data_IF_667929815356
#
_entry.id   IF_667929815356
#
_cell.length_a   1.000
_cell.length_b   1.000
_cell.length_c   1.000
_cell.angle_alpha   90.00
_cell.angle_beta   90.00
_cell.angle_gamma   90.00
#
_symmetry.space_group_name_H-M   'P 1'
#
loop_
_entity.id
_entity.type
_entity.pdbx_description
1 polymer ?
#
# COMPACT_ATOMS: atom_id res chain seq x y z
N UNK A 1 -7.17 15.43 -6.05
CA UNK A 1 -8.66 15.35 -6.99
C UNK A 1 -9.42 14.12 -6.80
N UNK A 2 -9.86 13.55 -5.52
CA UNK A 2 -10.99 12.24 -5.62
C UNK A 2 -11.17 12.11 -7.10
N UNK A 3 -10.85 10.66 -7.58
CA UNK A 3 -10.89 10.28 -8.50
C UNK A 3 -12.50 8.96 -8.51
N UNK A 4 -13.57 9.75 -8.00
CA UNK A 4 -15.06 9.66 -8.33
C UNK A 4 -15.61 8.45 -7.39
N UNK A 5 -16.86 8.85 -7.39
CA UNK A 5 -18.01 7.96 -6.71
C UNK A 5 -18.23 6.37 -7.69
N UNK A 6 -16.89 6.20 -8.17
CA UNK A 6 -17.37 5.16 -9.05
C UNK A 6 -17.47 3.74 -8.05
N UNK A 7 -18.36 2.64 -8.84
CA UNK A 7 -18.48 1.39 -8.23
C UNK A 7 -17.19 0.76 -8.37
N UNK A 8 -16.57 -0.06 -7.49
CA UNK A 8 -15.54 -0.83 -7.65
C UNK A 8 -15.16 -1.82 -8.96
N UNK A 9 -16.29 -1.96 -9.45
CA UNK A 9 -16.11 -2.66 -11.47
C UNK A 9 -15.78 -1.73 -12.14
N UNK A 10 -16.02 -0.55 -11.87
CA UNK A 10 -16.22 0.66 -13.12
C UNK A 10 -14.68 1.13 -13.12
N UNK A 11 -14.48 1.40 -11.30
CA UNK A 11 -13.06 1.70 -11.06
C UNK A 11 -11.60 1.16 -11.99
N UNK A 12 -12.41 -1.16 -11.79
CA UNK A 12 -11.18 -1.51 -12.50
C UNK A 12 -10.88 -1.17 -13.68
N UNK A 13 -12.42 -1.32 -14.41
CA UNK A 13 -12.25 -1.02 -15.61
C UNK A 13 -11.38 -0.10 -16.17
N UNK A 14 -11.27 1.55 -15.33
CA UNK A 14 -11.05 2.31 -15.67
C UNK A 14 -9.64 2.54 -15.60
N UNK A 15 -9.19 2.18 -14.85
CA UNK A 15 -7.67 2.27 -13.88
C UNK A 15 -6.48 0.93 -14.85
N UNK A 16 -6.96 -0.11 -14.77
CA UNK A 16 -6.96 -1.25 -14.75
C UNK A 16 -7.12 -1.87 -16.24
N UNK A 17 -8.25 -1.63 -17.34
CA UNK A 17 -9.01 -2.19 -18.31
C UNK A 17 -9.31 -3.65 -17.84
N UNK A 18 -9.49 -3.80 -16.73
CA UNK A 18 -9.84 -5.58 -16.25
C UNK A 18 -11.32 -5.72 -16.42
N UNK A 19 -12.06 -6.31 -16.97
CA UNK A 19 -13.62 -7.02 -16.87
C UNK A 19 -13.96 -7.49 -16.02
N UNK A 20 -13.15 -8.17 -15.38
CA UNK A 20 -14.08 -8.92 -14.06
C UNK A 20 -12.49 -9.04 -12.32
N UNK A 21 -13.07 -8.94 -11.56
CA UNK A 21 -12.39 -9.53 -10.54
C UNK A 21 -11.98 -10.92 -10.25
N UNK A 22 -10.75 -11.01 -9.80
CA UNK A 22 -10.29 -12.19 -9.70
C UNK A 22 -11.13 -12.72 -8.49
N UNK A 23 -11.79 -14.05 -7.55
CA UNK A 23 -12.01 -14.65 -6.88
C UNK A 23 -12.77 -13.37 -5.92
N UNK A 24 -11.85 -13.15 -4.56
CA UNK A 24 -12.08 -12.77 -3.19
C UNK A 24 -11.79 -11.06 -3.53
N UNK A 25 -10.86 -10.92 -4.89
CA UNK A 25 -10.41 -9.20 -4.56
C UNK A 25 -11.93 -8.22 -4.40
N UNK A 26 -12.96 -8.25 -5.15
CA UNK A 26 -13.78 -7.47 -4.92
C UNK A 26 -14.46 -7.16 -3.08
N UNK A 27 -14.12 -8.51 -2.59
CA UNK A 27 -14.59 -8.55 -1.30
C UNK A 27 -13.65 -8.08 -0.15
N UNK A 28 -12.37 -7.83 -0.34
CA UNK A 28 -11.44 -7.08 0.34
C UNK A 28 -11.40 -5.40 -0.05
N UNK A 29 -11.66 -5.37 -1.10
CA UNK A 29 -11.29 -3.93 -1.72
C UNK A 29 -12.78 -3.49 -0.52
N UNK A 30 -14.12 -3.58 -1.35
CA UNK A 30 -15.27 -2.97 -0.55
C UNK A 30 -14.76 -2.98 0.71
N UNK A 31 -14.25 -3.91 1.53
CA UNK A 31 -14.00 -3.69 2.79
C UNK A 31 -13.05 -2.89 3.55
N UNK A 32 -12.40 -2.70 2.78
CA UNK A 32 -11.17 -1.36 2.85
C UNK A 32 -12.41 0.05 2.69
N UNK A 33 -12.82 0.04 1.55
CA UNK A 33 -13.62 1.32 1.16
C UNK A 33 -14.61 1.54 2.20
N UNK A 34 -15.53 0.23 2.74
CA UNK A 34 -16.08 0.52 3.81
C UNK A 34 -15.31 0.96 5.36
N UNK A 35 -13.98 1.06 5.47
CA UNK A 35 -13.20 1.56 6.57
C UNK A 35 -13.09 0.53 7.56
N UNK A 36 -12.84 -0.58 7.22
CA UNK A 36 -13.07 -2.16 8.12
C UNK A 36 -11.26 -2.42 7.66
N UNK A 37 -10.44 -2.52 8.77
CA UNK A 37 -9.46 -3.92 8.75
C UNK A 37 -10.10 -4.96 8.04
N UNK A 38 -8.63 -5.48 7.18
CA UNK A 38 -9.26 -6.66 6.41
C UNK A 38 -7.60 -7.51 5.98
N UNK A 39 -8.20 -8.35 6.39
CA UNK A 39 -6.84 -9.59 6.11
C UNK A 39 -7.19 -10.52 5.07
N UNK A 40 -6.08 -10.85 4.12
CA UNK A 40 -6.23 -11.16 2.85
C UNK A 40 -4.90 -12.40 2.39
N UNK A 41 -5.96 -13.19 2.33
CA UNK A 41 -4.84 -14.70 2.06
C UNK A 41 -5.35 -14.82 0.73
N UNK A 42 -4.03 -14.68 -0.18
CA UNK A 42 -4.40 -14.86 -1.66
C UNK A 42 -2.85 -15.93 -2.17
N UNK A 43 -2.86 -16.75 -3.10
CA UNK A 43 -2.24 -17.25 -3.55
C UNK A 43 -1.05 -16.44 -4.35
N UNK A 44 0.62 -16.41 -4.63
CA UNK A 44 0.61 -15.57 -5.79
C UNK A 44 0.38 -15.98 -7.06
N UNK A 45 0.88 -14.68 -7.52
CA UNK A 45 -0.04 -14.66 -8.90
C UNK A 45 -1.72 -14.35 -9.14
N UNK A 46 -2.31 -14.59 -7.59
CA UNK A 46 -3.90 -14.28 -7.17
C UNK A 46 -4.36 -12.84 -7.41
N UNK A 47 -3.26 -12.18 -7.70
CA UNK A 47 -3.50 -10.33 -8.00
C UNK A 47 -3.99 -9.46 -6.29
N UNK A 48 -3.04 -9.99 -5.28
CA UNK A 48 -3.31 -9.55 -4.15
C UNK A 48 -2.75 -8.06 -4.21
N UNK A 49 -2.37 -7.47 -5.22
CA UNK A 49 -1.68 -6.16 -5.55
C UNK A 49 -3.22 -5.66 -5.67
N UNK A 50 -4.16 -5.88 -6.40
CA UNK A 50 -4.84 -5.52 -7.04
C UNK A 50 -6.48 -4.64 -5.76
N UNK A 51 -5.96 -5.76 -4.76
CA UNK A 51 -6.61 -5.29 -3.21
C UNK A 51 -6.37 -4.09 -2.73
N UNK A 52 -5.23 -3.22 -2.76
CA UNK A 52 -4.78 -2.39 -2.60
C UNK A 52 -4.75 -1.17 -3.33
N UNK A 53 -4.39 -1.34 -4.42
CA UNK A 53 -3.85 -0.43 -5.61
C UNK A 53 -5.36 0.30 -6.47
N UNK A 54 -6.33 -0.59 -6.54
CA UNK A 54 -7.57 0.03 -6.72
C UNK A 54 -8.38 0.72 -5.53
N UNK A 55 -8.36 0.79 -4.02
CA UNK A 55 -9.12 1.57 -3.56
C UNK A 55 -7.78 2.28 -3.07
N UNK A 56 -6.52 2.60 -3.47
CA UNK A 56 -5.73 3.94 -3.66
C UNK A 56 -6.01 4.37 -4.01
N UNK A 57 -6.08 4.38 -5.56
CA UNK A 57 -7.22 5.38 -6.82
C UNK A 57 -8.36 5.93 -6.13
N UNK A 58 -9.60 5.31 -5.76
CA UNK A 58 -10.44 5.86 -5.37
C UNK A 58 -10.86 6.28 -4.42
N UNK A 59 -9.85 6.44 -3.62
CA UNK A 59 -10.35 7.10 -1.77
C UNK A 59 -9.02 8.37 -1.94
N UNK A 60 -9.52 9.24 -1.23
CA UNK A 60 -9.19 10.19 -1.08
C UNK A 60 -7.85 10.31 0.14
N UNK A 61 -6.66 11.29 -0.28
CA UNK A 61 -5.15 10.97 0.39
C UNK A 61 -4.30 9.88 -0.35
N UNK A 62 -3.72 9.22 0.35
CA UNK A 62 -2.24 8.53 -0.19
C UNK A 62 -2.58 7.28 0.85
N UNK A 63 -2.46 6.02 -0.36
CA UNK A 63 -2.39 4.92 0.23
C UNK A 63 -0.99 4.33 0.65
N UNK A 64 -0.70 4.15 1.94
CA UNK A 64 0.53 3.48 2.36
C UNK A 64 1.15 1.89 2.35
N UNK A 65 1.94 1.65 1.46
CA UNK A 65 2.12 0.25 1.01
C UNK A 65 3.05 0.14 1.50
N UNK A 66 3.27 -0.92 3.05
CA UNK A 66 4.62 -1.62 3.20
C UNK A 66 5.03 -2.56 2.89
N UNK A 67 5.98 -2.86 2.57
CA UNK A 67 6.91 -4.49 1.62
C UNK A 67 7.93 -4.51 2.42
N UNK A 68 8.32 -5.97 2.44
CA UNK A 68 10.06 -6.06 2.60
C UNK A 68 10.55 -6.24 1.13
N UNK A 69 10.18 -6.04 0.14
CA UNK A 69 10.87 -6.16 -1.32
C UNK A 69 11.39 -5.04 -2.55
N UNK A 70 12.27 -4.48 -2.16
CA UNK A 70 12.21 -2.92 -2.32
C UNK A 70 12.56 -3.19 -3.96
N UNK A 71 13.04 -4.23 -4.94
CA UNK A 71 12.49 -4.79 -6.03
C UNK A 71 11.53 -4.52 -6.25
N UNK A 72 10.88 -5.13 -6.24
CA UNK A 72 9.39 -5.59 -6.40
C UNK A 72 8.47 -4.10 -5.82
N UNK A 73 8.97 -3.40 -5.23
CA UNK A 73 7.91 -2.11 -4.96
C UNK A 73 8.48 -1.23 -6.19
N UNK A 74 9.88 -1.19 -6.83
CA UNK A 74 9.53 -0.42 -7.67
C UNK A 74 9.17 -1.66 -9.23
N UNK A 75 9.23 -2.24 -9.27
CA UNK A 75 8.22 -3.00 -10.51
C UNK A 75 6.73 -2.59 -10.34
N UNK A 76 5.79 -2.43 -9.16
CA UNK A 76 4.96 -1.93 -8.96
C UNK A 76 4.57 -0.56 -9.01
N UNK A 77 5.43 0.12 -8.90
CA UNK A 77 5.57 1.52 -8.60
C UNK A 77 5.76 2.06 -10.52
N UNK A 78 6.56 1.50 -11.10
CA UNK A 78 7.05 1.25 -13.02
C UNK A 78 5.54 0.89 -13.29
N UNK A 79 5.02 0.02 -12.66
CA UNK A 79 3.31 -0.64 -13.45
C UNK A 79 2.34 0.30 -13.43
N UNK A 80 2.14 0.87 -12.44
CA UNK A 80 1.40 1.69 -12.36
C UNK A 80 1.38 3.17 -13.01
N UNK A 81 2.88 3.73 -12.59
CA UNK A 81 3.53 4.56 -13.66
C UNK A 81 2.74 4.70 -14.95
N UNK A 82 2.83 3.34 -15.32
CA UNK A 82 2.72 2.75 -16.94
C UNK A 82 1.62 2.73 -17.46
N UNK A 83 0.75 2.87 -16.50
CA UNK A 83 -0.77 3.03 -17.06
C UNK A 83 -1.26 4.51 -16.54
N UNK A 84 -0.70 5.58 -15.96
CA UNK A 84 -0.86 6.60 -15.89
C UNK A 84 -0.38 7.88 -16.78
N UNK A 85 -0.52 8.72 -17.05
CA UNK A 85 -0.30 9.86 -17.44
C UNK A 85 0.92 10.42 -16.57
N UNK A 86 0.56 11.77 -15.45
CA UNK A 86 1.19 11.51 -14.09
C UNK A 86 1.87 10.56 -13.53
N UNK A 87 3.11 10.66 -13.88
CA UNK A 87 4.19 9.37 -13.14
C UNK A 87 4.04 9.76 -11.46
N UNK A 88 3.61 10.74 -10.99
CA UNK A 88 3.57 11.21 -9.41
C UNK A 88 2.64 10.55 -8.88
N UNK A 89 1.59 9.71 -9.65
CA UNK A 89 0.71 8.84 -8.94
C UNK A 89 1.20 8.05 -8.18
N UNK A 90 2.49 7.50 -7.96
CA UNK A 90 3.07 6.21 -7.23
C UNK A 90 4.58 6.48 -6.98
N UNK A 91 4.36 6.18 -6.01
CA UNK A 91 6.36 6.74 -5.07
C UNK A 91 6.56 5.61 -4.70
N UNK A 92 8.03 5.26 -3.86
CA UNK A 92 8.40 4.22 -3.27
C UNK A 92 9.47 5.30 -2.49
N UNK A 93 9.61 4.94 -0.95
CA UNK A 93 10.53 5.69 -0.15
C UNK A 93 11.42 4.26 0.62
N UNK A 94 12.55 4.42 0.56
CA UNK A 94 13.56 3.47 0.95
C UNK A 94 14.46 3.94 1.06
N UNK A 95 15.56 3.56 1.49
CA UNK A 95 17.35 3.86 1.74
C UNK A 95 18.11 3.78 0.82
N UNK A 96 17.68 3.26 -0.15
CA UNK A 96 18.42 3.30 -1.80
C UNK A 96 17.81 4.86 -2.75
N UNK A 97 17.81 5.93 -2.19
CA UNK A 97 17.16 6.70 -2.49
C UNK A 97 17.57 7.94 -2.23
N UNK A 98 18.72 8.67 -3.35
CA UNK A 98 19.07 9.97 -2.80
C UNK A 98 18.39 10.53 -2.39
N UNK A 99 18.84 11.65 -1.32
CA UNK A 99 18.58 12.60 -0.67
C UNK A 99 17.11 13.85 -1.34
N UNK A 100 17.80 13.97 -2.57
CA UNK A 100 17.33 15.16 -3.16
C UNK A 100 15.46 14.09 -3.89
N UNK A 101 15.88 13.26 -4.16
CA UNK A 101 15.12 12.09 -4.76
C UNK A 101 13.81 11.84 -3.55
N UNK A 102 14.24 11.78 -2.22
CA UNK A 102 13.32 11.36 -1.60
C UNK A 102 12.68 12.62 -1.05
N UNK A 103 13.25 13.93 -0.95
CA UNK A 103 12.68 15.08 -1.03
C UNK A 103 11.23 15.19 -2.01
N UNK A 104 12.13 15.02 -3.39
CA UNK A 104 10.98 15.27 -4.32
C UNK A 104 9.46 14.14 -4.22
N UNK A 105 9.80 13.01 -3.93
CA UNK A 105 8.57 11.92 -3.00
C UNK A 105 8.02 12.42 -2.18
N UNK A 106 8.51 13.57 -1.13
CA UNK A 106 7.77 14.03 0.15
C UNK A 106 6.76 15.11 -0.55
N UNK A 107 7.62 16.13 -1.14
CA UNK A 107 6.51 16.75 -1.75
C UNK A 107 5.41 16.31 -2.43
N UNK A 108 5.64 16.04 -3.65
CA UNK A 108 4.90 14.96 -4.68
C UNK A 108 3.28 14.49 -3.78
N UNK A 109 4.00 13.63 -2.62
CA UNK A 109 2.98 13.23 -1.09
C UNK A 109 2.30 14.32 -0.76
N UNK A 110 2.86 15.40 -0.43
CA UNK A 110 2.14 16.80 0.61
C UNK A 110 1.26 16.80 -0.40
N UNK A 111 1.74 17.57 -1.76
CA UNK A 111 0.96 18.03 -2.39
C UNK A 111 -0.46 17.12 -3.08
N UNK A 112 -0.30 15.58 -2.40
CA UNK A 112 -1.81 15.50 -3.07
C UNK A 112 -1.70 14.51 -4.38
N UNK A 113 -0.31 14.92 -5.19
CA UNK A 113 -0.53 14.44 -6.44
C UNK A 113 -0.17 12.23 -5.89
N UNK A 114 0.38 11.86 -4.70
CA UNK A 114 0.60 10.32 -5.15
C UNK A 114 -0.69 9.76 -4.30
N UNK A 115 -1.26 8.65 -5.15
CA UNK A 115 -2.14 7.70 -4.23
C UNK A 115 -1.42 6.71 -3.86
N UNK A 116 -0.54 6.36 -4.75
CA UNK A 116 0.42 5.21 -3.94
C UNK A 116 1.74 5.26 -3.44
N UNK A 117 1.90 5.31 -2.24
CA UNK A 117 3.49 5.19 -1.47
C UNK A 117 3.75 4.23 -1.08
N UNK A 118 4.88 3.44 -1.57
CA UNK A 118 5.62 2.33 -1.14
C UNK A 118 6.46 2.53 -0.34
N UNK A 119 6.44 1.91 0.83
CA UNK A 119 7.59 2.29 2.16
C UNK A 119 8.19 1.01 2.39
N UNK A 120 9.71 0.72 2.75
CA UNK A 120 10.51 0.21 3.49
C UNK A 120 10.25 -0.16 4.80
N UNK A 121 10.41 -1.16 5.81
CA UNK A 121 9.92 -1.25 7.21
C UNK A 121 10.87 -0.62 7.96
N UNK A 122 12.18 -0.21 7.47
CA UNK A 122 13.30 0.16 7.97
C UNK A 122 13.28 1.67 7.80
N UNK A 123 12.66 2.39 6.98
CA UNK A 123 12.23 3.87 6.22
C UNK A 123 11.40 3.99 7.05
N UNK A 124 10.12 3.17 7.80
CA UNK A 124 9.00 3.55 8.33
C UNK A 124 9.27 4.22 10.00
N UNK A 125 10.21 3.04 10.30
CA UNK A 125 10.92 3.77 11.69
C UNK A 125 11.76 4.73 12.17
N UNK A 126 12.05 5.68 10.92
CA UNK A 126 12.74 6.75 11.09
C UNK A 126 11.44 8.23 11.53
N UNK A 127 12.20 8.40 12.65
CA UNK A 127 11.27 9.88 13.14
C UNK A 127 10.61 11.11 12.43
N UNK A 128 11.73 11.27 11.39
CA UNK A 128 10.94 11.86 10.21
C UNK A 128 10.22 11.77 8.89
N UNK A 129 10.23 10.24 9.02
CA UNK A 129 9.79 9.95 7.85
C UNK A 129 7.91 9.85 8.89
N UNK A 130 8.34 9.70 10.04
CA UNK A 130 6.88 9.62 10.59
C UNK A 130 6.22 10.75 11.02
N UNK A 131 7.45 12.46 11.39
CA UNK A 131 6.76 13.21 11.16
C UNK A 131 5.57 13.65 9.79
N UNK A 132 6.96 13.53 8.74
CA UNK A 132 6.19 13.42 7.51
C UNK A 132 4.74 12.35 6.73
N UNK A 133 4.76 11.62 7.41
CA UNK A 133 3.47 10.32 7.68
C UNK A 133 2.46 11.60 8.42
N UNK A 134 2.61 12.17 9.05
CA UNK A 134 1.32 12.83 9.87
C UNK A 134 1.11 13.93 9.08
N UNK A 135 1.78 14.46 8.47
CA UNK A 135 1.22 15.70 7.70
C UNK A 135 0.46 15.43 6.57
N UNK A 136 -0.21 14.24 6.53
CA UNK A 136 -0.38 14.29 4.92
C UNK A 136 -1.74 13.17 5.04
N UNK A 137 -2.51 13.04 4.28
CA UNK A 137 -3.74 12.80 4.44
C UNK A 137 -3.68 10.89 4.00
N UNK A 138 -3.19 10.20 4.84
CA UNK A 138 -3.69 8.68 4.79
C UNK A 138 -5.00 8.01 4.47
N UNK A 139 -4.94 7.26 3.33
CA UNK A 139 -6.65 6.92 3.26
C UNK A 139 -6.81 5.48 3.52
N UNK A 140 -5.54 4.65 3.51
CA UNK A 140 -5.42 3.34 4.78
C UNK A 140 -4.09 2.75 4.46
N UNK A 141 -3.76 2.12 5.42
CA UNK A 141 -2.27 0.98 5.19
C UNK A 141 -2.61 -0.08 4.74
N UNK A 142 -1.45 -0.76 3.39
CA UNK A 142 -1.31 -1.93 3.15
C UNK A 142 -0.28 -2.46 3.53
N UNK A 143 0.03 -3.51 4.21
CA UNK A 143 0.98 -4.27 4.76
C UNK A 143 1.26 -5.48 4.00
N UNK A 144 2.04 -5.65 2.66
CA UNK A 144 2.40 -6.64 1.90
C UNK A 144 3.05 -7.58 2.62
N UNK A 145 3.02 -9.01 2.52
CA UNK A 145 4.41 -10.25 3.39
C UNK A 145 3.74 -10.31 4.81
N UNK A 146 2.50 -10.07 5.13
CA UNK A 146 2.45 -9.93 6.49
C UNK A 146 2.66 -11.00 7.17
N UNK A 147 3.04 -12.08 6.63
CA UNK A 147 3.54 -13.48 7.04
C UNK A 147 4.77 -13.11 8.01
N UNK A 148 5.55 -12.12 7.46
CA UNK A 148 7.01 -11.69 8.12
C UNK A 148 6.87 -11.17 9.56
N UNK A 149 5.89 -10.92 10.43
CA UNK A 149 5.56 -10.38 11.80
C UNK A 149 5.80 -12.04 12.57
N UNK A 150 5.56 -13.05 12.09
CA UNK A 150 5.76 -14.36 12.75
C UNK A 150 7.39 -14.87 12.76
N UNK A 151 7.43 -15.03 13.96
CA UNK A 151 8.84 -15.90 14.17
C UNK A 151 8.97 -17.25 13.54
N UNK A 152 7.61 -17.96 13.68
CA UNK A 152 7.88 -19.24 12.99
C UNK A 152 7.73 -19.33 11.25
N UNK A 153 7.26 -18.01 10.75
CA UNK A 153 8.04 -17.97 9.14
C UNK A 153 8.81 -18.12 8.50
N UNK A 154 9.27 -18.69 7.59
CA UNK A 154 10.55 -18.44 6.93
C UNK A 154 11.27 -17.65 6.68
N UNK A 155 10.61 -16.23 6.41
CA UNK A 155 11.09 -14.61 6.77
C UNK A 155 10.71 -13.93 7.34
N UNK A 156 10.61 -13.85 8.91
CA UNK A 156 10.75 -13.08 10.22
C UNK A 156 11.61 -12.45 10.19
N UNK A 157 11.00 -11.05 10.17
CA UNK A 157 11.17 -9.49 9.99
C UNK A 157 11.02 -9.07 11.12
N UNK A 158 11.67 -8.47 12.51
CA UNK A 158 10.99 -8.02 13.82
C UNK A 158 11.14 -6.58 13.65
N UNK A 159 10.95 -5.94 12.79
CA UNK A 159 10.92 -4.91 12.14
C UNK A 159 9.14 -4.83 11.99
N UNK A 160 8.70 -5.52 11.04
CA UNK A 160 6.89 -5.97 10.97
C UNK A 160 6.15 -5.99 12.53
N UNK A 161 6.84 -6.16 13.55
CA UNK A 161 5.94 -6.38 14.67
C UNK A 161 6.03 -4.64 15.15
N UNK A 162 6.62 -3.95 14.60
CA UNK A 162 6.14 -2.38 15.10
C UNK A 162 5.46 -1.42 14.11
N UNK A 163 4.98 -2.04 12.96
CA UNK A 163 4.02 -1.30 12.03
C UNK A 163 2.77 -0.96 12.58
N UNK A 164 2.05 -1.94 13.26
CA UNK A 164 1.00 -1.18 14.07
C UNK A 164 0.99 -0.09 14.56
N UNK A 165 1.81 -0.48 15.91
CA UNK A 165 1.91 0.77 16.88
C UNK A 165 2.92 2.09 15.87
N UNK A 166 3.27 2.49 15.43
CA UNK A 166 3.99 2.83 13.95
C UNK A 166 2.67 3.79 13.56
N UNK A 167 1.98 2.75 12.74
CA UNK A 167 0.92 3.31 11.76
C UNK A 167 -0.38 3.58 12.68
N UNK A 168 -0.65 3.47 14.04
CA UNK A 168 -1.32 4.07 14.90
C UNK A 168 -0.84 5.47 15.50
N UNK A 169 0.31 5.87 15.26
CA UNK A 169 1.02 6.77 15.48
C UNK A 169 0.86 7.97 14.73
N UNK A 170 1.06 7.16 13.43
CA UNK A 170 0.77 8.06 12.23
C UNK A 170 -0.41 8.48 11.86
N UNK A 171 -1.61 7.39 12.06
CA UNK A 171 -2.90 7.62 11.41
C UNK A 171 -4.13 7.23 11.66
N UNK A 172 -5.14 7.06 12.75
CA UNK A 172 -6.22 6.22 12.71
C UNK A 172 -6.98 5.74 11.61
N UNK A 173 -6.81 4.85 10.92
CA UNK A 173 -7.07 4.62 9.70
C UNK A 173 -6.88 3.21 8.90
N UNK A 174 -7.68 2.06 8.10
CA UNK A 174 -8.36 0.84 7.66
C UNK A 174 -6.37 0.49 7.54
N UNK A 175 -6.67 -0.81 7.93
CA UNK A 175 -5.00 -1.80 8.07
C UNK A 175 -5.90 -2.66 7.30
N UNK A 176 -5.25 -3.13 5.44
CA UNK A 176 -5.49 -4.19 5.24
C UNK A 176 -3.88 -4.99 5.43
N UNK A 177 -3.58 -5.99 5.55
CA UNK A 177 -2.56 -7.21 5.96
C UNK A 177 -2.56 -8.19 4.96
N UNK A 178 -1.86 -7.88 4.42
CA UNK A 178 -1.93 -9.36 2.93
C UNK A 178 -0.68 -10.31 3.01
N UNK A 179 -1.40 -11.60 2.68
CA UNK A 179 0.14 -12.87 2.38
C UNK A 179 -0.28 -13.32 1.71
N UNK A 180 1.02 -14.17 1.18
CA UNK A 180 0.63 -15.45 0.00
C UNK A 180 0.40 -16.79 0.37
N UNK A 181 0.79 -16.91 1.74
CA UNK A 181 0.50 -18.49 2.83
C UNK A 181 0.50 -17.67 4.58
N UNK A 182 -0.47 -18.38 4.80
CA UNK A 182 -0.54 -18.54 6.27
C UNK A 182 -0.85 -19.64 6.80
N UNK A 183 -0.16 -20.11 7.87
CA UNK A 183 -0.10 -21.61 8.32
C UNK A 183 -0.97 -21.33 9.55
N UNK A 184 -2.22 -22.65 9.31
CA UNK A 184 -3.00 -22.26 10.32
C UNK A 184 -2.90 -22.41 12.11
N UNK A 185 -1.49 -22.37 12.50
CA UNK A 185 -0.52 -22.33 13.61
C UNK A 185 0.50 -21.41 14.17
N UNK A 186 0.30 -20.09 13.97
CA UNK A 186 1.17 -19.56 15.20
C UNK A 186 0.01 -19.04 16.09
#
# INVERSE_FOLDING_TARGET
MSLVELAPQEALKSFFGFDEFKGEQEKAIQSVLDGRDTFVIMPTGGGKSMCYQLPALMLDGVALVISPLIALMKNQVDAIRGHHEDKRIAHFLNSSLARSEAERVKMDVAEGWTKLLYVAPESLTKAETIAFLKSVRISFVAVDEAHCISEWGHDFRPEYRRIKPIVKDIADVPIMALTATATPKV
#
